data_IF_336287642712
#
_entry.id   IF_336287642712
#
_cell.length_a   1.000
_cell.length_b   1.000
_cell.length_c   1.000
_cell.angle_alpha   90.00
_cell.angle_beta   90.00
_cell.angle_gamma   90.00
#
_symmetry.space_group_name_H-M   'P 1'
#
loop_
_entity.id
_entity.type
_entity.pdbx_description
1 polymer ?
#
# COMPACT_ATOMS: atom_id res chain seq x y z
N UNK A 1 24.62 4.51 -12.88
CA UNK A 1 24.74 2.85 -12.67
C UNK A 1 23.02 3.11 -12.43
N UNK A 2 22.29 1.99 -13.83
CA UNK A 2 20.69 1.90 -13.40
C UNK A 2 20.94 0.61 -12.26
N UNK A 3 20.26 0.38 -11.49
CA UNK A 3 20.01 -0.77 -10.69
C UNK A 3 18.40 -1.12 -11.05
N UNK A 4 18.81 -2.50 -11.57
CA UNK A 4 17.09 -3.21 -12.04
C UNK A 4 16.13 -3.54 -11.18
N UNK A 5 15.03 -3.02 -12.10
CA UNK A 5 13.62 -2.75 -11.41
C UNK A 5 13.48 -4.63 -10.81
N UNK A 6 13.33 -4.21 -9.28
CA UNK A 6 12.22 -4.88 -9.02
C UNK A 6 11.11 -3.99 -8.34
N UNK A 7 10.44 -3.92 -9.61
CA UNK A 7 8.73 -3.36 -9.60
C UNK A 7 8.17 -4.17 -8.04
N UNK A 8 8.92 -3.69 -6.86
CA UNK A 8 8.11 -3.96 -5.56
C UNK A 8 7.20 -2.87 -5.40
N UNK A 9 5.75 -3.22 -5.01
CA UNK A 9 4.37 -2.73 -4.78
C UNK A 9 5.46 -1.61 -3.78
N UNK A 10 5.80 -1.33 -3.25
CA UNK A 10 6.31 0.10 -2.55
C UNK A 10 6.74 1.18 -3.59
N UNK A 11 7.45 1.32 -4.97
CA UNK A 11 7.74 1.95 -6.03
C UNK A 11 6.32 2.57 -6.13
N UNK A 12 5.37 1.38 -6.55
CA UNK A 12 3.84 2.54 -6.28
C UNK A 12 3.57 3.59 -5.45
N UNK A 13 4.12 3.70 -4.42
CA UNK A 13 3.81 4.53 -3.57
C UNK A 13 4.01 5.90 -3.81
N UNK A 14 5.14 5.78 -4.63
CA UNK A 14 5.75 7.05 -5.10
C UNK A 14 4.76 7.85 -6.26
N UNK A 15 3.91 6.96 -6.96
CA UNK A 15 3.12 7.65 -8.03
C UNK A 15 1.87 7.60 -7.50
N UNK A 16 1.46 7.05 -6.27
CA UNK A 16 0.17 6.95 -5.72
C UNK A 16 0.04 8.24 -4.61
N UNK A 17 1.56 8.84 -3.93
CA UNK A 17 1.31 10.06 -3.48
C UNK A 17 1.19 11.22 -4.31
N UNK A 18 1.57 11.17 -5.75
CA UNK A 18 1.33 12.01 -6.48
C UNK A 18 0.15 12.68 -7.29
N UNK A 19 -0.57 11.26 -6.96
CA UNK A 19 -2.06 10.78 -7.46
C UNK A 19 -3.30 11.89 -7.04
N UNK A 20 -3.97 12.71 -7.84
CA UNK A 20 -5.08 13.36 -6.96
C UNK A 20 -6.29 12.77 -7.28
N UNK A 21 -6.55 11.64 -7.39
CA UNK A 21 -7.71 10.78 -7.03
C UNK A 21 -7.42 9.80 -5.69
N UNK A 22 -5.89 10.27 -5.15
CA UNK A 22 -6.12 9.91 -3.52
C UNK A 22 -6.13 10.65 -2.46
N UNK A 23 -7.01 10.46 -1.30
CA UNK A 23 -7.24 11.48 -0.14
C UNK A 23 -6.17 11.73 0.38
N UNK A 24 -6.56 12.64 0.81
CA UNK A 24 -5.45 13.34 2.20
C UNK A 24 -5.09 12.18 3.03
N UNK A 25 -5.96 11.66 3.56
CA UNK A 25 -6.11 10.99 4.56
C UNK A 25 -5.15 9.16 4.05
N UNK A 26 -5.15 8.79 2.76
CA UNK A 26 -4.59 7.99 2.19
C UNK A 26 -2.78 8.35 1.82
N UNK A 27 -3.22 9.68 1.29
CA UNK A 27 -1.47 10.06 0.96
C UNK A 27 -1.12 10.28 2.03
N UNK A 28 -1.46 10.57 3.32
CA UNK A 28 -0.68 10.69 4.45
C UNK A 28 -0.20 9.53 4.87
N UNK A 29 -1.01 8.34 4.74
CA UNK A 29 -0.24 7.16 5.03
C UNK A 29 0.80 6.46 3.99
N UNK A 30 0.41 6.73 2.81
CA UNK A 30 1.38 6.45 1.55
C UNK A 30 2.85 7.56 1.95
N UNK A 31 2.34 8.63 2.52
CA UNK A 31 4.04 9.59 2.47
C UNK A 31 4.27 8.85 3.85
N UNK A 32 4.25 8.56 4.98
CA UNK A 32 4.72 7.52 5.98
C UNK A 32 5.91 6.94 5.64
N UNK A 33 5.25 5.94 5.04
CA UNK A 33 5.87 4.65 4.23
C UNK A 33 6.90 4.98 3.30
N UNK A 34 6.47 6.27 2.23
CA UNK A 34 7.74 6.81 2.02
C UNK A 34 9.03 7.45 3.01
N UNK A 35 8.67 7.67 3.88
CA UNK A 35 9.40 8.47 4.46
C UNK A 35 10.14 7.19 5.59
N UNK A 36 9.52 6.24 5.50
CA UNK A 36 10.40 5.10 6.39
C UNK A 36 11.08 4.21 5.60
N UNK A 37 11.14 4.21 4.04
CA UNK A 37 11.75 3.98 3.27
C UNK A 37 13.23 4.12 2.61
N UNK A 38 12.74 5.93 2.74
CA UNK A 38 13.56 6.95 2.79
C UNK A 38 15.23 7.03 3.71
N UNK A 39 14.04 6.54 4.88
CA UNK A 39 15.12 6.09 6.63
C UNK A 39 15.61 4.90 6.08
N UNK A 40 15.42 4.11 5.26
CA UNK A 40 16.21 2.74 4.96
C UNK A 40 15.42 1.91 6.15
N UNK A 41 14.19 2.29 6.50
CA UNK A 41 13.69 0.52 7.40
C UNK A 41 13.26 -0.57 6.50
N UNK A 42 13.03 -1.64 6.77
CA UNK A 42 12.79 -2.95 6.06
C UNK A 42 11.81 -2.49 5.36
N UNK A 43 11.69 -2.88 4.27
CA UNK A 43 10.55 -2.75 3.07
C UNK A 43 9.20 -4.31 3.90
N UNK A 44 9.72 -4.74 4.78
CA UNK A 44 8.76 -5.74 5.11
C UNK A 44 7.93 -4.99 6.65
N UNK A 45 8.72 -3.93 7.61
CA UNK A 45 8.11 -3.28 7.93
C UNK A 45 7.40 -2.75 7.67
N UNK A 46 7.82 -1.05 6.68
CA UNK A 46 6.70 -0.86 6.25
C UNK A 46 5.45 -1.64 5.57
N UNK A 47 5.80 -2.62 4.44
CA UNK A 47 4.18 -3.38 4.18
C UNK A 47 3.97 -3.69 5.15
N UNK A 48 4.25 -4.07 6.43
CA UNK A 48 3.05 -4.46 7.29
C UNK A 48 2.34 -3.34 8.24
N UNK A 49 3.32 -1.99 8.19
CA UNK A 49 2.75 -1.02 8.86
C UNK A 49 1.70 -0.17 8.03
N UNK A 50 1.89 -0.13 6.54
CA UNK A 50 1.35 0.17 5.84
C UNK A 50 -0.09 -0.44 4.96
N UNK A 51 0.10 -2.00 5.22
CA UNK A 51 -1.10 -3.13 5.20
C UNK A 51 -1.87 -2.68 6.67
N UNK A 52 -1.53 -2.25 7.82
CA UNK A 52 -2.43 -1.96 8.74
C UNK A 52 -3.49 -1.09 8.47
N UNK A 53 -2.79 0.32 8.30
CA UNK A 53 -3.33 1.79 7.32
C UNK A 53 -4.36 1.39 6.95
N UNK A 54 -4.12 0.55 5.79
CA UNK A 54 -4.75 0.68 4.41
C UNK A 54 -6.15 -0.55 5.14
N UNK A 55 -5.91 -1.49 5.33
CA UNK A 55 -7.07 -2.42 6.25
C UNK A 55 -7.58 -1.60 7.57
N UNK A 56 -7.47 -1.02 7.68
CA UNK A 56 -8.55 0.34 8.54
C UNK A 56 -9.00 0.86 7.51
N UNK A 57 -8.61 1.68 6.52
CA UNK A 57 -8.96 2.29 5.80
C UNK A 57 -10.26 1.43 4.72
N UNK A 58 -9.79 0.25 4.55
CA UNK A 58 -10.67 -0.53 3.85
C UNK A 58 -12.11 -0.94 4.85
N UNK A 59 -12.13 -1.26 5.93
CA UNK A 59 -12.90 -1.70 6.70
C UNK A 59 -14.04 -0.91 7.25
N UNK A 60 -12.99 0.57 6.57
CA UNK A 60 -14.06 2.34 7.07
C UNK A 60 -14.84 1.95 5.68
N UNK A 61 -14.36 1.51 4.32
CA UNK A 61 -14.60 1.91 2.62
C UNK A 61 -14.12 3.26 2.26
N UNK A 62 -13.55 3.51 2.82
CA UNK A 62 -12.78 4.93 2.80
C UNK A 62 -11.37 4.82 1.65
N UNK A 63 -11.63 3.79 1.07
CA UNK A 63 -10.44 3.20 0.38
C UNK A 63 -10.41 3.42 -0.99
N UNK A 64 -9.92 4.09 -1.94
CA UNK A 64 -10.05 5.01 -3.28
C UNK A 64 -9.92 3.21 -4.19
N UNK A 65 -10.27 2.63 -5.28
CA UNK A 65 -10.23 1.55 -5.85
C UNK A 65 -8.77 1.48 -6.36
N UNK A 66 -7.57 2.58 -6.85
CA UNK A 66 -6.55 2.31 -6.88
C UNK A 66 -5.75 1.62 -5.21
N UNK A 67 -6.18 2.48 -4.33
CA UNK A 67 -5.12 2.03 -3.27
C UNK A 67 -5.82 1.07 -3.06
N UNK A 68 -6.75 0.16 -3.12
CA UNK A 68 -7.46 -1.53 -2.96
C UNK A 68 -6.73 -1.89 -4.19
N UNK A 69 -6.48 -1.79 -5.52
CA UNK A 69 -4.94 -2.47 -5.89
C UNK A 69 -4.09 -2.36 -5.50
N UNK A 70 -3.37 -1.44 -5.17
CA UNK A 70 -2.39 -1.44 -4.40
C UNK A 70 -2.18 -2.32 -3.17
N UNK A 71 -3.30 -2.05 -2.66
CA UNK A 71 -2.98 -3.35 -0.80
C UNK A 71 -3.05 -4.37 -1.57
N UNK A 72 -3.71 -5.32 -2.69
CA UNK A 72 -3.59 -6.12 -2.69
C UNK A 72 -2.25 -6.49 -3.72
N UNK A 73 -1.67 -6.01 -4.06
CA UNK A 73 -0.44 -6.28 -4.59
C UNK A 73 0.89 -6.35 -3.58
N UNK A 74 0.48 -5.41 -2.32
CA UNK A 74 1.02 -5.09 -1.62
C UNK A 74 1.37 -6.40 -0.66
N UNK A 75 0.22 -7.20 -0.44
CA UNK A 75 -0.12 -8.05 0.30
C UNK A 75 0.02 -9.54 -0.40
N UNK A 76 0.17 -9.10 -1.74
CA UNK A 76 0.93 -10.64 -2.53
C UNK A 76 2.32 -10.31 -2.10
N UNK A 77 3.08 -9.35 -2.56
CA UNK A 77 4.50 -9.87 -2.63
C UNK A 77 5.45 -9.73 -1.10
N UNK A 78 4.51 -9.30 -0.01
CA UNK A 78 5.20 -9.09 1.06
C UNK A 78 4.66 -10.51 2.21
N UNK A 79 3.68 -10.78 2.13
CA UNK A 79 2.72 -11.41 2.93
C UNK A 79 2.42 -12.61 2.08
N UNK A 80 2.39 -13.01 1.54
CA UNK A 80 2.48 -15.05 0.45
C UNK A 80 1.09 -15.04 1.00
N UNK A 81 -0.01 -15.01 0.33
CA UNK A 81 -1.29 -15.38 0.70
C UNK A 81 -1.30 -16.46 1.86
N UNK A 82 -1.45 -16.06 2.97
CA UNK A 82 -2.02 -17.02 4.02
C UNK A 82 -3.46 -16.68 4.47
N UNK A 83 -4.40 -17.51 3.67
CA UNK A 83 -6.27 -17.45 3.50
C UNK A 83 -6.41 -16.08 4.67
N UNK A 84 -7.67 -15.67 4.06
CA UNK A 84 -8.92 -15.15 4.74
C UNK A 84 -9.14 -13.46 4.61
N UNK A 85 -9.78 -12.78 4.11
CA UNK A 85 -11.52 -13.44 3.70
C UNK A 85 -11.92 -12.32 2.79
N UNK A 86 -12.89 -12.93 1.98
CA UNK A 86 -13.85 -12.09 0.67
C UNK A 86 -14.29 -10.80 1.12
N UNK A 87 -13.84 -9.90 0.34
CA UNK A 87 -14.09 -8.69 0.66
C UNK A 87 -15.30 -8.46 -0.82
N UNK A 88 -16.73 -9.16 -0.45
CA UNK A 88 -17.75 -8.58 -1.46
C UNK A 88 -18.21 -7.83 -1.09
N UNK A 89 -17.93 -6.58 -1.88
CA UNK A 89 -18.58 -5.43 -2.40
C UNK A 89 -19.94 -6.02 -2.84
N UNK A 90 -20.76 -6.42 -1.99
CA UNK A 90 -22.32 -6.43 -2.51
C UNK A 90 -22.91 -5.30 -2.56
N UNK A 91 -23.24 -4.78 -3.87
CA UNK A 91 -24.02 -4.25 -4.58
C UNK A 91 -25.25 -3.66 -3.41
#
# INVERSE_FOLDING_TARGET
MKKKNKATALNSVFDLIVDPKVSDIERQSLLKAKEALEKGENDRAVASHLKSELSILAVKQQLSPKMVTFYTELSRQYLGYGERGMINFTR
#
